data_IF_950729493556
#
_entry.id   IF_950729493556
#
_cell.length_a   1.000
_cell.length_b   1.000
_cell.length_c   1.000
_cell.angle_alpha   90.00
_cell.angle_beta   90.00
_cell.angle_gamma   90.00
#
_symmetry.space_group_name_H-M   'P 1'
#
loop_
_entity.id
_entity.type
_entity.pdbx_description
1 polymer ?
#
# COMPACT_ATOMS: atom_id res chain seq x y z
N UNK A 1 -5.67 31.03 21.03
CA UNK A 1 -5.77 29.57 19.85
C UNK A 1 -4.77 29.47 19.28
N UNK A 2 -3.54 30.49 19.26
CA UNK A 2 -2.40 29.32 18.86
C UNK A 2 -1.03 28.83 19.46
N UNK A 3 -1.57 28.96 20.74
CA UNK A 3 -0.93 28.49 22.22
C UNK A 3 -1.42 26.82 22.19
N UNK A 4 -2.65 27.22 22.17
CA UNK A 4 -3.59 25.54 22.08
C UNK A 4 -3.21 24.91 21.04
N UNK A 5 -2.87 25.13 19.80
CA UNK A 5 -2.37 24.28 18.70
C UNK A 5 -0.83 23.84 18.85
N UNK A 6 -0.30 24.55 19.89
CA UNK A 6 1.17 23.91 20.07
C UNK A 6 2.59 24.48 19.63
N UNK A 7 1.97 26.56 19.43
CA UNK A 7 3.06 27.15 19.40
C UNK A 7 3.80 27.64 20.19
N UNK A 8 5.39 27.72 20.04
CA UNK A 8 6.25 28.14 21.26
C UNK A 8 6.04 29.52 21.95
N UNK A 9 5.97 29.90 23.01
CA UNK A 9 6.36 30.85 23.59
C UNK A 9 6.78 31.89 23.24
N UNK A 10 7.76 31.57 22.55
CA UNK A 10 9.07 32.63 21.97
C UNK A 10 8.29 33.14 20.32
N UNK A 11 7.81 32.45 19.64
CA UNK A 11 7.11 32.70 18.49
C UNK A 11 6.16 33.66 18.51
N UNK A 12 5.37 33.39 19.85
CA UNK A 12 4.22 33.97 20.28
C UNK A 12 4.37 35.72 20.45
N UNK A 13 5.48 35.61 21.13
CA UNK A 13 5.94 36.75 21.62
C UNK A 13 6.43 37.48 20.63
N UNK A 14 7.47 37.66 19.95
CA UNK A 14 8.16 37.80 18.38
C UNK A 14 6.22 38.20 17.46
N UNK A 15 5.42 37.47 17.78
CA UNK A 15 3.86 37.49 16.65
C UNK A 15 3.52 38.99 17.53
N UNK A 16 3.31 38.84 18.76
CA UNK A 16 2.19 39.56 19.37
C UNK A 16 2.93 40.77 19.88
N UNK A 17 4.10 41.38 19.89
CA UNK A 17 5.27 42.15 20.42
C UNK A 17 5.23 42.04 22.07
N UNK A 18 5.31 41.03 23.00
CA UNK A 18 4.57 41.05 24.17
C UNK A 18 5.84 39.84 24.96
N UNK A 19 6.38 40.08 25.98
CA UNK A 19 6.91 39.42 26.96
C UNK A 19 6.56 37.65 27.23
N UNK A 20 7.49 37.02 26.54
CA UNK A 20 6.81 35.68 26.85
C UNK A 20 6.20 35.06 28.03
N UNK A 21 6.62 35.83 29.40
CA UNK A 21 6.57 35.72 30.65
C UNK A 21 4.79 36.05 30.65
N UNK A 22 4.41 37.31 29.85
CA UNK A 22 3.33 37.72 30.06
C UNK A 22 2.10 36.77 28.99
N UNK A 23 2.71 35.95 28.12
CA UNK A 23 1.77 35.13 27.43
C UNK A 23 1.99 33.52 28.46
N UNK A 24 3.15 33.23 28.82
CA UNK A 24 2.62 32.66 29.94
C UNK A 24 1.92 32.57 31.28
N UNK A 25 2.04 33.98 31.84
CA UNK A 25 0.97 34.58 32.59
C UNK A 25 -0.53 34.06 32.34
N UNK A 26 -0.75 34.75 30.98
CA UNK A 26 -1.90 34.76 30.86
C UNK A 26 -2.45 33.05 30.45
N UNK A 27 -2.07 32.42 29.58
CA UNK A 27 -2.07 31.31 29.61
C UNK A 27 -2.23 29.91 30.68
N UNK A 28 -1.83 30.33 31.62
CA UNK A 28 -2.07 30.21 33.31
C UNK A 28 -3.18 30.73 34.10
N UNK A 29 -3.21 31.81 34.18
CA UNK A 29 -3.27 32.63 35.47
C UNK A 29 -5.30 33.03 34.48
N UNK A 30 -5.44 33.07 33.34
CA UNK A 30 -6.30 34.05 32.70
C UNK A 30 -7.26 33.00 31.74
N UNK A 31 -6.87 32.01 31.37
CA UNK A 31 -7.52 30.96 30.31
C UNK A 31 -7.84 29.65 31.02
N UNK A 32 -9.36 29.52 31.16
CA UNK A 32 -9.85 28.47 31.97
C UNK A 32 -9.54 27.58 31.18
N UNK A 33 -9.48 25.64 32.47
CA UNK A 33 -9.04 24.69 31.42
C UNK A 33 -10.51 24.16 30.53
N UNK A 34 -11.80 24.59 30.70
CA UNK A 34 -12.85 24.84 29.50
C UNK A 34 -12.37 25.24 28.20
N UNK A 35 -11.90 26.73 28.46
CA UNK A 35 -11.42 27.44 27.33
C UNK A 35 -10.28 26.61 26.60
N UNK A 36 -9.27 25.84 27.47
CA UNK A 36 -8.12 25.32 26.75
C UNK A 36 -9.05 24.55 25.75
N UNK A 37 -9.66 23.59 26.84
CA UNK A 37 -10.10 22.27 25.88
C UNK A 37 -10.97 22.87 24.63
N UNK A 38 -11.76 23.49 24.62
CA UNK A 38 -12.53 24.58 23.16
C UNK A 38 -11.37 24.75 22.44
N UNK A 39 -10.21 25.00 22.82
CA UNK A 39 -9.14 25.82 21.81
C UNK A 39 -8.40 24.78 21.35
N UNK A 40 -8.35 23.74 21.83
CA UNK A 40 -7.28 22.36 21.53
C UNK A 40 -8.03 21.08 20.44
N UNK A 41 -9.89 21.41 20.62
CA UNK A 41 -10.69 20.14 20.07
C UNK A 41 -11.85 21.16 19.79
N UNK A 42 -12.23 22.21 18.31
CA UNK A 42 -13.13 22.31 18.31
C UNK A 42 -14.41 21.59 18.39
N UNK A 43 -15.66 21.82 18.88
CA UNK A 43 -16.55 21.14 19.26
C UNK A 43 -17.09 20.07 18.33
N UNK A 44 -16.85 20.12 17.07
CA UNK A 44 -17.58 19.57 16.24
C UNK A 44 -16.16 18.77 15.88
N UNK A 45 -14.72 18.15 16.46
CA UNK A 45 -14.19 17.61 16.34
C UNK A 45 -13.88 16.66 17.04
N UNK A 46 -14.47 16.86 18.40
CA UNK A 46 -14.61 16.03 19.55
C UNK A 46 -15.57 14.40 19.27
N UNK A 47 -16.45 14.91 19.13
CA UNK A 47 -17.80 14.22 18.71
C UNK A 47 -17.88 13.63 17.46
N UNK A 48 -16.77 13.82 16.82
CA UNK A 48 -16.30 13.06 15.29
C UNK A 48 -15.70 12.13 15.66
N UNK A 49 -14.81 12.17 16.72
CA UNK A 49 -13.33 11.47 16.71
C UNK A 49 -13.77 10.93 18.26
N UNK A 50 -14.89 10.83 18.98
CA UNK A 50 -15.33 9.68 19.63
C UNK A 50 -16.61 8.67 18.55
N UNK A 51 -17.21 9.52 18.40
CA UNK A 51 -18.20 8.42 16.81
C UNK A 51 -17.11 7.48 15.95
N UNK A 52 -16.43 7.99 16.01
CA UNK A 52 -15.09 7.37 14.81
C UNK A 52 -14.07 5.99 16.02
N UNK A 53 -13.72 6.65 17.03
CA UNK A 53 -13.26 5.55 17.82
C UNK A 53 -14.37 4.54 18.35
N UNK A 54 -15.49 5.13 18.77
CA UNK A 54 -16.34 4.02 18.91
C UNK A 54 -16.85 2.90 17.41
N UNK A 55 -15.87 3.16 16.54
CA UNK A 55 -16.44 2.53 15.68
C UNK A 55 -14.66 1.23 15.09
N UNK A 56 -14.62 0.11 16.45
CA UNK A 56 -13.37 -0.63 16.36
C UNK A 56 -13.04 -1.43 15.23
N UNK A 57 -13.76 -1.22 14.02
CA UNK A 57 -13.64 -1.41 12.81
C UNK A 57 -12.75 -0.62 11.34
N UNK A 58 -12.75 0.47 11.95
CA UNK A 58 -12.37 1.41 10.75
C UNK A 58 -10.94 1.15 10.45
N UNK A 59 -10.73 1.35 9.01
CA UNK A 59 -9.27 0.56 8.65
C UNK A 59 -8.36 1.58 8.79
N UNK A 60 -7.49 1.45 9.00
CA UNK A 60 -5.80 1.70 9.37
C UNK A 60 -5.66 3.36 8.45
N UNK A 61 -6.31 3.17 7.27
CA UNK A 61 -6.22 4.26 6.08
C UNK A 61 -7.25 5.49 6.59
N UNK A 62 -8.21 4.94 7.30
CA UNK A 62 -9.27 5.94 8.00
C UNK A 62 -8.56 6.63 8.85
N UNK A 63 -7.85 6.35 10.19
CA UNK A 63 -7.19 6.80 11.09
C UNK A 63 -5.74 7.66 10.28
N UNK A 64 -4.91 7.13 9.31
CA UNK A 64 -4.36 7.95 9.17
C UNK A 64 -4.51 9.04 8.20
N UNK A 65 -5.67 9.29 7.63
CA UNK A 65 -6.79 10.42 6.77
C UNK A 65 -6.99 11.12 7.78
N UNK A 66 -7.27 10.97 9.44
CA UNK A 66 -7.51 11.76 10.33
C UNK A 66 -6.30 12.38 11.14
N UNK A 67 -5.10 12.17 11.04
CA UNK A 67 -3.63 11.98 11.48
C UNK A 67 -3.47 13.24 10.32
N UNK A 68 -3.55 12.93 9.71
CA UNK A 68 -3.60 13.82 8.07
C UNK A 68 -4.07 15.02 8.26
N UNK A 69 -5.28 15.17 8.43
CA UNK A 69 -6.19 16.63 8.88
C UNK A 69 -5.42 17.18 9.91
N UNK A 70 -5.56 16.32 11.08
CA UNK A 70 -4.93 17.24 12.12
C UNK A 70 -3.63 17.95 12.20
N UNK A 71 -2.70 17.26 11.56
CA UNK A 71 -1.59 17.45 11.12
C UNK A 71 -0.97 18.82 10.46
N UNK A 72 -2.36 19.23 9.18
CA UNK A 72 -2.35 20.05 8.30
C UNK A 72 -2.58 21.19 9.05
N UNK A 73 -3.68 21.14 10.24
CA UNK A 73 -4.31 21.80 10.58
C UNK A 73 -3.18 22.48 11.95
N UNK A 74 -2.38 21.84 12.63
CA UNK A 74 -1.21 22.04 13.19
C UNK A 74 -0.30 23.12 12.26
N UNK A 75 -0.02 22.36 11.55
CA UNK A 75 1.12 23.00 10.02
C UNK A 75 0.30 24.49 10.20
N UNK A 76 -0.44 24.93 9.68
CA UNK A 76 -1.47 25.77 9.54
C UNK A 76 -1.06 27.16 10.54
N UNK A 77 -1.66 26.61 11.86
CA UNK A 77 -1.24 26.94 13.30
C UNK A 77 0.38 27.64 13.42
N UNK A 78 1.23 26.61 13.20
CA UNK A 78 2.51 26.82 13.04
C UNK A 78 2.97 28.08 12.18
N UNK A 79 2.92 27.77 11.19
CA UNK A 79 3.09 28.59 10.06
C UNK A 79 2.33 30.52 10.44
N UNK A 80 1.11 30.04 11.26
CA UNK A 80 0.30 31.45 11.48
C UNK A 80 1.46 32.58 12.91
N UNK A 81 1.51 30.84 12.88
CA UNK A 81 2.51 31.47 14.80
C UNK A 81 3.77 32.10 14.29
N UNK A 82 4.13 31.90 13.24
CA UNK A 82 5.61 32.27 12.42
C UNK A 82 6.61 31.20 13.50
N UNK A 83 6.49 29.76 13.99
CA UNK A 83 7.74 29.36 15.03
C UNK A 83 7.79 28.17 13.59
N UNK A 84 8.95 28.29 13.05
CA UNK A 84 9.24 27.72 11.58
C UNK A 84 9.92 26.25 12.20
N UNK A 85 10.38 25.94 13.60
CA UNK A 85 10.70 24.98 14.20
C UNK A 85 9.75 23.70 14.34
N UNK A 86 8.22 24.25 14.98
CA UNK A 86 7.12 23.54 15.19
C UNK A 86 6.68 23.06 13.76
N UNK A 87 6.85 24.16 12.27
CA UNK A 87 6.05 24.13 11.25
C UNK A 87 7.25 22.83 10.77
N UNK A 88 8.63 22.97 10.72
CA UNK A 88 9.70 21.68 10.20
C UNK A 88 9.23 20.21 10.89
N UNK A 89 8.89 20.14 11.97
CA UNK A 89 8.49 18.83 12.65
C UNK A 89 7.06 18.35 12.34
N UNK A 90 6.25 19.08 12.30
CA UNK A 90 4.88 18.95 11.71
C UNK A 90 4.91 18.81 9.95
N UNK A 91 5.70 19.00 9.44
CA UNK A 91 6.27 18.97 7.71
C UNK A 91 6.69 17.58 8.08
N UNK A 92 7.58 17.14 8.67
CA UNK A 92 8.27 15.63 9.15
C UNK A 92 7.66 14.21 8.79
N UNK A 93 6.13 14.97 10.58
CA UNK A 93 5.10 14.28 10.56
C UNK A 93 4.22 13.57 9.58
N UNK A 94 3.84 15.15 8.67
CA UNK A 94 3.11 14.59 7.99
C UNK A 94 3.94 14.01 6.54
N UNK A 95 5.35 13.93 6.15
CA UNK A 95 5.81 13.55 5.16
C UNK A 95 5.39 12.45 5.36
N UNK A 96 5.93 11.35 6.86
CA UNK A 96 5.66 9.90 7.22
C UNK A 96 4.29 9.50 7.78
N UNK A 97 3.81 10.34 7.60
CA UNK A 97 1.85 9.86 6.87
C UNK A 97 1.26 10.13 5.82
N UNK A 98 1.67 10.43 4.76
CA UNK A 98 1.74 10.57 3.43
C UNK A 98 2.71 9.23 2.98
N UNK A 99 3.83 8.85 3.56
CA UNK A 99 4.18 7.72 2.92
C UNK A 99 3.84 6.65 3.42
N UNK A 100 3.62 6.41 4.62
CA UNK A 100 2.98 5.32 5.03
C UNK A 100 1.05 4.92 4.41
N UNK A 101 0.68 5.93 3.89
CA UNK A 101 -0.82 6.05 3.04
C UNK A 101 -0.54 5.32 1.82
N UNK A 102 0.92 6.36 1.27
CA UNK A 102 1.01 5.47 -0.02
C UNK A 102 1.34 4.26 -0.35
N UNK A 103 2.15 3.98 0.73
CA UNK A 103 2.87 2.09 0.85
C UNK A 103 1.41 1.10 1.10
N UNK A 104 0.62 1.18 2.15
CA UNK A 104 -0.57 0.76 2.39
C UNK A 104 -1.48 0.87 1.18
N UNK A 105 -1.40 2.06 0.40
CA UNK A 105 -2.77 1.64 -0.99
C UNK A 105 -2.11 1.30 -2.04
N UNK A 106 -0.47 0.88 -1.75
CA UNK A 106 -0.21 0.33 -3.19
C UNK A 106 0.50 1.48 -4.33
N UNK A 107 0.56 2.89 -3.85
CA UNK A 107 0.67 3.74 -4.67
C UNK A 107 2.46 4.08 -5.17
N UNK A 108 3.01 3.78 -4.00
CA UNK A 108 4.84 3.24 -4.28
C UNK A 108 5.21 2.41 -5.11
N UNK A 109 4.12 1.14 -5.16
CA UNK A 109 4.30 -0.01 -5.87
C UNK A 109 4.01 0.07 -6.99
N UNK A 110 2.82 0.75 -7.68
CA UNK A 110 2.30 1.41 -8.74
C UNK A 110 3.49 2.23 -9.54
N UNK A 111 3.98 3.60 -8.68
CA UNK A 111 5.25 3.91 -9.07
C UNK A 111 6.55 3.54 -9.32
N UNK A 112 6.80 2.41 -8.61
CA UNK A 112 7.81 1.55 -8.49
C UNK A 112 7.64 0.54 -9.47
N UNK A 113 6.46 0.26 -9.62
CA UNK A 113 6.09 -0.99 -10.87
C UNK A 113 6.04 -0.49 -12.65
N UNK A 114 5.86 0.76 -12.93
CA UNK A 114 6.63 1.75 -13.56
C UNK A 114 8.33 0.96 -14.05
N UNK A 115 8.98 0.30 -12.95
CA UNK A 115 10.08 -0.02 -13.03
C UNK A 115 9.11 -1.95 -13.45
N UNK A 116 9.61 -2.63 -14.90
CA UNK A 116 8.83 -3.62 -15.35
C UNK A 116 9.05 -4.77 -14.63
N UNK A 117 8.45 -4.80 -13.44
CA UNK A 117 8.40 -6.68 -13.35
C UNK A 117 8.48 -7.13 -14.44
N UNK A 118 9.65 -7.99 -15.07
CA UNK A 118 10.18 -8.87 -15.83
C UNK A 118 10.41 -9.88 -15.25
N UNK A 119 8.57 -10.77 -15.16
CA UNK A 119 8.36 -11.65 -14.45
C UNK A 119 8.57 -12.66 -15.75
N UNK A 120 10.28 -13.42 -15.69
CA UNK A 120 10.23 -14.03 -17.33
C UNK A 120 9.82 -15.36 -16.75
N UNK A 121 8.53 -16.08 -17.03
CA UNK A 121 7.77 -16.72 -17.25
C UNK A 121 8.42 -17.69 -17.78
N UNK A 122 9.52 -18.28 -17.79
CA UNK A 122 10.03 -19.00 -19.56
C UNK A 122 9.25 -20.73 -18.47
N UNK A 123 8.49 -20.82 -19.87
CA UNK A 123 7.72 -22.09 -19.69
C UNK A 123 8.85 -23.32 -20.43
N UNK A 124 9.97 -23.64 -19.95
CA UNK A 124 10.71 -24.43 -20.84
C UNK A 124 10.48 -25.96 -21.23
N UNK A 125 8.90 -25.89 -20.98
CA UNK A 125 8.35 -27.36 -21.51
C UNK A 125 7.96 -26.97 -22.38
N UNK A 126 7.94 -26.02 -23.01
CA UNK A 126 7.42 -25.61 -24.75
C UNK A 126 8.48 -24.98 -25.38
N UNK A 127 9.73 -24.75 -24.97
CA UNK A 127 10.54 -23.92 -25.06
C UNK A 127 11.15 -24.69 -26.99
N UNK A 128 11.15 -24.20 -28.42
CA UNK A 128 11.27 -25.09 -29.46
C UNK A 128 12.68 -25.62 -29.49
N UNK A 129 13.48 -24.94 -28.62
CA UNK A 129 15.02 -25.77 -28.37
C UNK A 129 14.72 -27.32 -27.82
N UNK A 130 14.40 -26.76 -26.57
CA UNK A 130 13.99 -28.19 -25.45
C UNK A 130 13.12 -29.61 -26.16
N UNK A 131 12.09 -29.05 -26.92
CA UNK A 131 11.46 -29.84 -27.47
C UNK A 131 12.74 -30.68 -29.32
N UNK A 132 13.66 -30.21 -29.73
CA UNK A 132 14.54 -30.37 -30.26
C UNK A 132 15.87 -31.63 -29.89
N UNK A 133 16.32 -30.93 -28.71
CA UNK A 133 16.75 -31.80 -27.94
C UNK A 133 16.50 -32.79 -27.29
N UNK A 134 14.70 -33.15 -27.05
CA UNK A 134 14.26 -34.59 -26.75
C UNK A 134 14.37 -35.30 -27.85
N UNK A 135 14.19 -34.67 -28.86
CA UNK A 135 14.15 -35.43 -30.48
C UNK A 135 15.68 -35.92 -30.98
N UNK A 136 16.48 -35.59 -30.72
CA UNK A 136 18.05 -35.78 -30.75
C UNK A 136 18.46 -36.49 -30.17
N UNK A 137 18.00 -36.64 -28.60
CA UNK A 137 18.16 -38.02 -27.68
C UNK A 137 17.52 -38.91 -27.85
N UNK A 138 16.08 -38.94 -28.66
CA UNK A 138 15.46 -40.04 -29.20
C UNK A 138 16.01 -40.87 -30.51
N UNK A 139 16.54 -39.75 -31.31
CA UNK A 139 17.38 -40.77 -32.29
C UNK A 139 18.01 -41.00 -32.07
N UNK A 140 19.66 -40.49 -30.82
CA UNK A 140 20.39 -41.44 -30.37
C UNK A 140 19.87 -42.61 -29.74
N UNK A 141 19.01 -43.14 -29.38
CA UNK A 141 18.38 -43.56 -28.73
C UNK A 141 18.21 -45.07 -29.83
N UNK A 142 17.42 -44.99 -30.73
CA UNK A 142 17.01 -45.94 -31.86
C UNK A 142 17.33 -47.22 -31.71
N UNK A 143 18.55 -47.47 -31.82
CA UNK A 143 19.60 -48.72 -31.40
C UNK A 143 18.92 -49.89 -30.46
N UNK A 144 18.69 -48.95 -29.17
CA UNK A 144 18.54 -49.17 -27.96
C UNK A 144 16.91 -48.78 -27.50
N UNK A 145 16.14 -49.84 -27.94
CA UNK A 145 14.30 -49.98 -27.92
C UNK A 145 14.04 -49.74 -26.58
N UNK A 146 14.57 -50.33 -25.74
CA UNK A 146 14.51 -50.74 -24.18
C UNK A 146 14.86 -49.29 -23.52
N UNK A 147 16.04 -49.04 -23.58
CA UNK A 147 16.51 -47.36 -23.13
C UNK A 147 15.50 -46.66 -23.18
N UNK A 148 15.25 -46.18 -24.84
CA UNK A 148 14.33 -45.45 -25.07
C UNK A 148 12.99 -45.33 -24.47
N UNK A 149 12.81 -46.46 -24.22
CA UNK A 149 11.11 -46.50 -22.78
C UNK A 149 11.77 -45.79 -22.12
N UNK A 150 13.20 -45.94 -21.10
CA UNK A 150 13.29 -45.87 -19.53
C UNK A 150 13.58 -44.42 -19.98
N UNK A 151 13.80 -43.61 -20.91
CA UNK A 151 14.51 -42.81 -20.46
C UNK A 151 13.01 -41.78 -21.18
N UNK A 152 11.83 -41.90 -21.88
CA UNK A 152 10.18 -41.49 -21.76
C UNK A 152 9.71 -41.50 -20.61
N UNK A 153 10.16 -42.46 -20.39
CA UNK A 153 9.67 -42.83 -18.95
C UNK A 153 9.99 -41.92 -17.58
N UNK A 154 11.47 -41.72 -17.53
CA UNK A 154 11.63 -40.12 -16.62
C UNK A 154 11.79 -38.84 -17.07
N UNK A 155 11.28 -39.08 -18.37
CA UNK A 155 10.85 -37.02 -18.78
C UNK A 155 9.74 -36.91 -18.80
N UNK A 156 8.60 -38.35 -18.50
CA UNK A 156 7.20 -37.85 -18.47
C UNK A 156 6.86 -37.35 -17.24
N UNK A 157 7.29 -37.89 -15.95
CA UNK A 157 7.02 -37.01 -14.60
C UNK A 157 7.51 -35.86 -14.32
N UNK A 158 8.40 -35.24 -14.98
CA UNK A 158 9.40 -34.07 -14.57
C UNK A 158 8.46 -32.98 -15.74
N UNK A 159 7.42 -33.86 -15.94
CA UNK A 159 6.44 -32.39 -16.67
C UNK A 159 5.69 -32.55 -15.79
N UNK A 160 5.57 -31.33 -14.91
CA UNK A 160 4.37 -31.59 -13.63
C UNK A 160 3.15 -30.64 -14.23
N UNK A 161 2.94 -30.14 -15.42
CA UNK A 161 1.57 -29.73 -16.02
C UNK A 161 0.95 -30.34 -17.11
N UNK A 162 1.21 -31.75 -17.08
CA UNK A 162 0.64 -32.70 -18.18
C UNK A 162 -0.85 -32.13 -17.67
N UNK A 163 -1.77 -31.79 -17.99
CA UNK A 163 -3.28 -31.82 -17.48
C UNK A 163 -3.35 -33.45 -17.74
N UNK A 164 -4.46 -33.60 -16.25
CA UNK A 164 -4.87 -34.41 -16.21
C UNK A 164 -5.96 -35.12 -17.41
N UNK A 165 -6.10 -36.18 -17.85
CA UNK A 165 -7.75 -36.22 -17.96
C UNK A 165 -8.52 -36.35 -17.35
N UNK A 166 -9.36 -35.35 -17.46
CA UNK A 166 -10.58 -35.07 -16.98
C UNK A 166 -11.27 -35.88 -17.41
N UNK A 167 -12.11 -36.88 -16.60
CA UNK A 167 -13.29 -37.24 -16.79
C UNK A 167 -14.59 -36.85 -17.47
N UNK A 168 -13.94 -37.06 -19.00
CA UNK A 168 -15.11 -35.65 -20.10
C UNK A 168 -16.77 -36.66 -19.63
N UNK A 169 -17.16 -35.39 -19.72
CA UNK A 169 -19.04 -35.61 -19.61
C UNK A 169 -19.60 -36.54 -20.53
N UNK A 170 -20.20 -37.54 -20.31
CA UNK A 170 -20.77 -38.30 -20.97
C UNK A 170 -21.97 -37.55 -21.56
N UNK A 171 -22.50 -37.22 -22.85
CA UNK A 171 -23.25 -36.44 -23.95
C UNK A 171 -22.55 -35.15 -24.50
N UNK A 172 -22.26 -35.30 -25.54
CA UNK A 172 -22.45 -33.77 -26.65
C UNK A 172 -22.15 -34.82 -28.07
N UNK A 173 -23.34 -34.50 -28.07
CA UNK A 173 -23.47 -34.92 -29.92
C UNK A 173 -22.91 -34.76 -31.32
N UNK A 174 -22.52 -35.80 -32.03
CA UNK A 174 -22.01 -35.61 -33.24
C UNK A 174 -22.91 -34.54 -34.11
N UNK A 175 -21.99 -33.65 -34.76
CA UNK A 175 -22.23 -32.64 -35.85
C UNK A 175 -21.68 -33.56 -37.29
N UNK A 176 -22.74 -34.14 -37.75
CA UNK A 176 -22.79 -34.67 -38.96
C UNK A 176 -22.46 -33.38 -40.15
N UNK A 177 -20.93 -33.08 -40.94
CA UNK A 177 -21.36 -32.45 -42.07
C UNK A 177 -21.99 -32.97 -43.07
N UNK A 178 -23.40 -32.74 -43.30
CA UNK A 178 -23.48 -33.37 -44.64
C UNK A 178 -23.33 -31.84 -45.72
N UNK A 179 -23.35 -32.66 -46.66
CA UNK A 179 -22.81 -31.90 -47.87
C UNK A 179 -24.24 -31.06 -48.84
N UNK A 180 -23.73 -30.03 -49.25
CA UNK A 180 -24.05 -29.56 -50.00
C UNK A 180 -25.36 -28.95 -50.41
N UNK A 181 -25.77 -28.18 -51.36
CA UNK A 181 -26.12 -28.14 -52.66
C UNK A 181 -25.60 -27.66 -53.54
#
# INVERSE_FOLDING_TARGET
MLRAGGASLDALASKFDVTRDAIHSHWHKHVSAEAKASYLVGPSDIENWALKAAREGDSVIDYLKLCRSSLVSQLATATEAGDGLLATRVAVALTNVLDRMARITGEVSTLAGSVTNITNNVVVGEHPEFIRARVAILQALGPFPEAARAVLAALHPANPNAPQPEPGPANGRLIELRANP
#
